data_IF_736099791728
#
_entry.id   IF_736099791728
#
_cell.length_a   1.000
_cell.length_b   1.000
_cell.length_c   1.000
_cell.angle_alpha   90.00
_cell.angle_beta   90.00
_cell.angle_gamma   90.00
#
_symmetry.space_group_name_H-M   'P 1'
#
loop_
_entity.id
_entity.type
_entity.pdbx_description
1 polymer ?
#
# COMPACT_ATOMS: atom_id res chain seq x y z
N UNK A 1 -16.43 8.96 -48.52
CA UNK A 1 -15.39 10.11 -47.37
C UNK A 1 -16.96 10.77 -46.78
N UNK A 2 -16.94 10.25 -45.32
CA UNK A 2 -17.85 11.25 -44.05
C UNK A 2 -17.58 11.74 -43.49
N UNK A 3 -17.54 13.52 -43.54
CA UNK A 3 -16.95 14.29 -42.66
C UNK A 3 -17.09 14.39 -40.90
N UNK A 4 -16.15 14.02 -40.16
CA UNK A 4 -16.07 13.89 -38.71
C UNK A 4 -17.34 15.04 -37.92
N UNK A 5 -17.69 16.30 -38.50
CA UNK A 5 -18.54 17.03 -38.25
C UNK A 5 -19.92 16.61 -37.44
N UNK A 6 -20.41 14.87 -37.51
CA UNK A 6 -21.65 14.88 -37.66
C UNK A 6 -21.83 13.93 -36.34
N UNK A 7 -20.96 13.58 -35.20
CA UNK A 7 -20.83 12.77 -34.69
C UNK A 7 -20.95 13.38 -33.10
N UNK A 8 -21.29 14.86 -33.01
CA UNK A 8 -21.03 15.31 -31.91
C UNK A 8 -22.34 15.93 -31.34
N UNK A 9 -23.18 15.39 -30.53
CA UNK A 9 -24.68 15.17 -29.98
C UNK A 9 -23.90 16.62 -28.68
N UNK A 10 -25.38 17.15 -28.47
CA UNK A 10 -24.39 18.53 -28.02
C UNK A 10 -24.71 18.54 -26.14
N UNK A 11 -23.80 19.15 -25.70
CA UNK A 11 -23.52 19.80 -24.51
C UNK A 11 -24.80 20.29 -23.82
N UNK A 12 -25.40 19.72 -22.54
CA UNK A 12 -26.91 20.43 -22.09
C UNK A 12 -25.77 21.08 -20.63
N UNK A 13 -26.25 22.41 -20.88
CA UNK A 13 -25.73 23.84 -19.70
C UNK A 13 -26.74 23.16 -18.91
N UNK A 14 -26.33 23.00 -17.17
CA UNK A 14 -27.17 23.32 -16.05
C UNK A 14 -25.85 24.15 -15.13
N UNK A 15 -26.58 25.22 -14.27
CA UNK A 15 -25.95 26.51 -13.79
C UNK A 15 -25.34 26.11 -12.25
N UNK A 16 -24.43 26.98 -12.09
CA UNK A 16 -23.52 27.50 -10.93
C UNK A 16 -24.48 27.27 -9.91
N UNK A 17 -24.50 26.32 -8.49
CA UNK A 17 -25.11 26.82 -7.25
C UNK A 17 -23.63 27.30 -6.23
N UNK A 18 -23.44 28.16 -5.68
CA UNK A 18 -22.20 28.34 -4.61
C UNK A 18 -22.69 27.61 -3.49
N UNK A 19 -21.65 27.40 -2.62
CA UNK A 19 -20.89 27.51 -1.40
C UNK A 19 -21.68 28.72 -0.36
N UNK A 20 -21.95 28.44 0.99
CA UNK A 20 -21.56 27.91 1.90
C UNK A 20 -22.29 28.12 3.16
N UNK A 21 -22.56 27.36 4.51
CA UNK A 21 -23.92 27.90 5.49
C UNK A 21 -23.18 28.87 6.74
N UNK A 22 -23.98 29.28 7.40
CA UNK A 22 -23.77 30.57 8.35
C UNK A 22 -24.95 30.13 9.44
N UNK A 23 -24.03 30.80 10.51
CA UNK A 23 -24.72 30.31 12.21
C UNK A 23 -23.22 31.15 12.72
N UNK A 24 -23.91 32.08 13.85
CA UNK A 24 -22.81 33.13 14.64
C UNK A 24 -22.24 32.47 15.63
N UNK A 25 -21.10 32.81 16.28
CA UNK A 25 -20.15 32.76 17.38
C UNK A 25 -21.04 33.65 18.62
N UNK A 26 -20.47 33.44 19.98
CA UNK A 26 -20.19 33.87 20.87
C UNK A 26 -19.71 32.92 21.95
N UNK A 27 -18.95 33.36 22.97
CA UNK A 27 -17.86 34.00 24.04
C UNK A 27 -18.18 33.36 25.04
N UNK A 28 -16.41 33.81 25.94
CA UNK A 28 -16.82 33.88 26.98
C UNK A 28 -16.45 33.25 28.17
N UNK A 29 -15.77 32.54 28.98
CA UNK A 29 -15.19 32.79 30.85
C UNK A 29 -16.02 32.41 31.84
N UNK A 30 -15.32 31.82 32.84
CA UNK A 30 -15.19 31.79 33.74
C UNK A 30 -15.84 31.28 35.03
N UNK A 31 -15.08 30.42 35.85
CA UNK A 31 -15.14 29.96 37.24
C UNK A 31 -15.95 29.60 37.97
N UNK A 32 -15.79 28.48 38.88
CA UNK A 32 -15.86 28.28 40.43
C UNK A 32 -17.43 27.71 40.78
N UNK A 33 -17.35 26.26 41.26
CA UNK A 33 -17.73 25.20 42.57
C UNK A 33 -19.24 25.69 43.07
N UNK A 34 -19.97 24.53 42.88
CA UNK A 34 -20.03 23.90 44.52
C UNK A 34 -20.64 22.53 43.96
N UNK A 35 -21.03 21.52 45.06
CA UNK A 35 -21.56 20.81 45.22
C UNK A 35 -22.88 19.94 44.68
N UNK A 36 -22.60 18.78 44.40
CA UNK A 36 -23.75 17.96 44.58
C UNK A 36 -23.61 16.18 43.56
N UNK A 37 -23.14 15.28 44.51
CA UNK A 37 -23.35 14.02 43.95
C UNK A 37 -24.67 13.44 43.37
N UNK A 38 -25.37 12.31 43.04
CA UNK A 38 -25.64 10.92 43.37
C UNK A 38 -24.90 10.23 41.80
N UNK A 39 -24.30 9.44 41.88
CA UNK A 39 -23.44 8.56 40.76
C UNK A 39 -24.68 7.86 39.87
N UNK A 40 -24.40 7.44 38.39
CA UNK A 40 -24.96 6.65 37.67
C UNK A 40 -24.57 6.16 36.71
N UNK A 41 -24.23 5.16 35.90
CA UNK A 41 -23.08 4.32 35.63
C UNK A 41 -22.44 4.53 34.24
N UNK A 42 -21.19 4.20 34.94
CA UNK A 42 -19.45 4.40 34.15
C UNK A 42 -20.07 3.16 32.93
N UNK A 43 -20.91 3.95 31.60
CA UNK A 43 -20.54 3.67 30.45
C UNK A 43 -18.95 3.73 29.52
N UNK A 44 -18.34 2.76 29.41
CA UNK A 44 -16.90 2.96 28.63
C UNK A 44 -17.33 3.83 27.49
N UNK A 45 -16.41 5.06 27.70
CA UNK A 45 -16.24 6.00 26.43
C UNK A 45 -15.44 5.11 25.63
N UNK A 46 -15.92 4.81 24.60
CA UNK A 46 -15.18 3.91 23.52
C UNK A 46 -14.66 5.64 23.20
N UNK A 47 -13.70 5.30 23.96
CA UNK A 47 -12.38 6.19 22.73
C UNK A 47 -12.47 5.99 21.87
N UNK A 48 -12.91 7.34 20.98
CA UNK A 48 -12.76 7.11 19.44
C UNK A 48 -11.69 7.09 19.01
N UNK A 49 -11.09 6.55 18.53
CA UNK A 49 -8.96 6.34 18.28
C UNK A 49 -8.99 7.10 17.52
N UNK A 50 -8.41 8.34 17.38
CA UNK A 50 -7.82 9.43 16.42
C UNK A 50 -7.28 8.27 15.46
N UNK A 51 -8.01 8.45 14.67
CA UNK A 51 -7.71 7.49 13.52
C UNK A 51 -5.96 8.43 13.12
N UNK A 52 -5.23 7.80 13.01
CA UNK A 52 -3.75 8.32 12.34
C UNK A 52 -4.10 7.88 10.75
N UNK A 53 -3.75 9.10 10.65
CA UNK A 53 -4.03 9.57 9.25
C UNK A 53 -3.38 8.34 7.97
N UNK A 54 -2.45 7.50 8.41
CA UNK A 54 -1.53 6.58 8.04
C UNK A 54 -2.02 5.06 7.77
N UNK A 55 -3.32 4.82 8.56
CA UNK A 55 -3.48 3.43 8.59
C UNK A 55 -3.75 2.82 7.49
N UNK A 56 -3.95 1.58 7.22
CA UNK A 56 -4.71 0.48 6.14
C UNK A 56 -6.05 0.76 6.01
N UNK A 57 -6.90 1.21 5.07
CA UNK A 57 -8.61 1.38 4.78
C UNK A 57 -8.66 0.30 4.35
N UNK A 58 -9.41 -0.13 5.26
CA UNK A 58 -10.06 -1.38 4.72
C UNK A 58 -11.54 -1.16 4.32
N UNK A 59 -11.34 -0.84 3.22
CA UNK A 59 -12.87 -1.14 2.35
C UNK A 59 -13.28 -1.67 1.04
N UNK A 60 -14.36 -2.78 1.51
CA UNK A 60 -14.34 -3.58 0.51
C UNK A 60 -14.46 -2.61 -1.19
N UNK A 61 -13.75 -3.49 -2.09
CA UNK A 61 -13.81 -2.68 -3.30
C UNK A 61 -14.56 -3.50 -4.56
N UNK A 62 -14.53 -2.89 -5.91
CA UNK A 62 -14.68 -3.63 -6.83
C UNK A 62 -13.44 -3.93 -8.17
N UNK A 63 -13.36 -4.79 -8.57
CA UNK A 63 -12.20 -5.32 -9.01
C UNK A 63 -12.40 -4.17 -10.82
N UNK A 64 -11.48 -3.61 -10.83
CA UNK A 64 -11.05 -2.74 -12.27
C UNK A 64 -9.91 -3.27 -12.89
N UNK A 65 -10.66 -3.61 -14.50
CA UNK A 65 -10.28 -4.50 -15.73
C UNK A 65 -9.45 -5.72 -14.87
N UNK A 66 -8.50 -6.61 -15.64
CA UNK A 66 -8.06 -7.86 -15.22
C UNK A 66 -7.27 -8.09 -14.30
N UNK A 67 -7.06 -9.22 -13.28
CA UNK A 67 -6.37 -9.33 -12.23
C UNK A 67 -5.34 -10.59 -12.93
N UNK A 68 -3.78 -9.87 -13.29
CA UNK A 68 -3.15 -10.78 -13.86
C UNK A 68 -2.12 -10.99 -12.53
N UNK A 69 -2.15 -10.65 -11.62
CA UNK A 69 -1.92 -10.60 -10.45
C UNK A 69 -1.99 -10.57 -9.17
N UNK A 70 -3.31 -11.87 -9.01
CA UNK A 70 -4.15 -12.34 -7.83
C UNK A 70 -2.81 -12.86 -6.61
N UNK A 71 -3.67 -12.31 -5.74
CA UNK A 71 -2.71 -12.38 -4.12
C UNK A 71 -3.16 -14.49 -4.04
N UNK A 72 -2.08 -14.99 -3.32
CA UNK A 72 -1.92 -15.98 -2.95
C UNK A 72 -2.73 -16.36 -1.37
N UNK A 73 -3.96 -16.85 -1.41
CA UNK A 73 -4.57 -16.92 -0.50
C UNK A 73 -5.52 -18.72 0.10
N UNK A 74 -4.88 -19.18 -0.83
CA UNK A 74 -5.40 -20.75 -0.46
C UNK A 74 -3.86 -21.59 -0.60
N UNK A 75 -3.50 -21.70 0.65
CA UNK A 75 -2.31 -22.17 1.56
C UNK A 75 -2.71 -23.30 2.05
N UNK A 76 -1.48 -24.04 1.95
CA UNK A 76 -1.24 -25.22 2.39
C UNK A 76 -0.80 -25.13 3.64
N UNK A 77 -1.17 -26.34 4.89
CA UNK A 77 -1.05 -25.83 6.57
C UNK A 77 0.52 -25.42 6.82
N UNK A 78 1.23 -25.73 5.74
CA UNK A 78 2.88 -25.66 5.94
C UNK A 78 3.06 -23.50 5.79
N UNK A 79 2.79 -22.92 4.81
CA UNK A 79 2.58 -21.77 4.19
C UNK A 79 1.63 -21.16 5.15
N UNK A 80 0.11 -21.47 5.30
CA UNK A 80 -0.23 -20.71 6.85
C UNK A 80 0.23 -20.38 7.93
N UNK A 81 0.86 -21.61 8.39
CA UNK A 81 1.68 -21.43 9.59
C UNK A 81 2.55 -20.48 9.68
N UNK A 82 3.75 -20.23 8.78
CA UNK A 82 4.50 -19.30 8.20
C UNK A 82 3.79 -17.81 8.38
N UNK A 83 2.47 -17.84 7.52
CA UNK A 83 1.60 -16.50 7.72
C UNK A 83 1.14 -16.07 9.04
N UNK A 84 0.63 -17.50 9.82
CA UNK A 84 0.20 -16.99 10.65
C UNK A 84 1.04 -16.26 12.13
N UNK A 85 2.65 -15.98 11.86
CA UNK A 85 3.21 -15.48 12.56
C UNK A 85 3.75 -13.89 12.62
N UNK A 86 2.56 -13.58 11.74
CA UNK A 86 2.75 -12.31 11.13
C UNK A 86 1.19 -11.27 11.40
N UNK A 87 0.54 -11.98 11.54
CA UNK A 87 -1.34 -11.31 11.71
C UNK A 87 -1.31 -11.04 10.43
N UNK A 88 -1.37 -11.65 9.22
CA UNK A 88 -2.02 -10.83 8.05
C UNK A 88 -3.41 -10.64 7.85
N UNK A 89 -3.82 -9.03 7.73
CA UNK A 89 -4.96 -9.48 7.29
C UNK A 89 -5.42 -8.74 6.27
N UNK A 90 -6.17 -8.64 5.41
CA UNK A 90 -7.41 -9.49 5.32
C UNK A 90 -7.08 -11.17 5.00
N UNK A 91 -6.46 -11.92 5.46
CA UNK A 91 -6.18 -13.17 4.42
C UNK A 91 -7.13 -13.74 4.51
N UNK A 92 -7.35 -14.21 3.14
CA UNK A 92 -8.69 -15.00 2.73
C UNK A 92 -9.16 -14.13 1.91
N UNK A 93 -9.49 -12.84 1.81
CA UNK A 93 -10.50 -11.68 1.46
C UNK A 93 -9.65 -10.78 0.96
N UNK A 94 -8.59 -11.10 0.26
CA UNK A 94 -7.48 -9.60 0.17
C UNK A 94 -8.05 -8.77 -1.12
N UNK A 95 -8.39 -10.18 -2.39
CA UNK A 95 -9.18 -9.50 -3.66
C UNK A 95 -10.92 -8.72 -3.02
N UNK A 96 -11.17 -9.05 -2.03
CA UNK A 96 -12.26 -7.88 -1.92
C UNK A 96 -11.87 -6.69 -1.48
N UNK A 97 -10.72 -6.16 -0.60
CA UNK A 97 -10.31 -5.06 -0.30
C UNK A 97 -9.39 -4.25 -0.93
N UNK A 98 -10.02 -4.46 -2.67
CA UNK A 98 -8.96 -3.94 -3.97
C UNK A 98 -9.52 -2.22 -3.56
N UNK A 99 -8.09 -1.39 -3.90
CA UNK A 99 -8.33 0.06 -4.06
C UNK A 99 -7.79 0.92 -5.14
N UNK A 100 -8.42 1.32 -5.80
CA UNK A 100 -8.66 2.58 -7.01
C UNK A 100 -7.52 3.58 -6.46
N UNK A 101 -6.24 3.55 -6.50
CA UNK A 101 -5.10 5.02 -6.11
C UNK A 101 -5.25 6.01 -7.08
N UNK A 102 -5.53 6.77 -7.07
CA UNK A 102 -5.32 8.37 -8.38
C UNK A 102 -3.89 8.27 -8.38
N UNK A 103 -3.12 8.49 -9.40
CA UNK A 103 -1.48 9.15 -9.24
C UNK A 103 -1.66 10.31 -9.73
N UNK A 104 -1.45 11.00 -8.35
CA UNK A 104 -1.69 12.70 -8.54
C UNK A 104 -0.12 13.34 -8.27
N UNK A 105 0.61 13.28 -9.35
CA UNK A 105 2.40 13.67 -9.21
C UNK A 105 2.48 14.49 -10.07
N UNK A 106 3.09 15.36 -9.38
CA UNK A 106 4.05 16.61 -10.67
C UNK A 106 4.66 15.75 -11.61
N UNK A 107 5.33 15.02 -11.82
CA UNK A 107 6.31 14.13 -12.66
C UNK A 107 5.15 13.27 -13.39
N UNK A 108 4.79 13.56 -14.58
CA UNK A 108 4.09 12.74 -15.60
C UNK A 108 4.48 11.15 -16.05
N UNK A 109 5.65 11.12 -15.63
CA UNK A 109 6.92 9.91 -16.02
C UNK A 109 5.83 8.92 -15.86
N UNK A 110 5.03 8.36 -14.90
CA UNK A 110 4.38 7.32 -14.62
C UNK A 110 3.51 7.16 -16.13
N UNK A 111 2.78 8.19 -15.80
CA UNK A 111 1.29 8.25 -17.43
C UNK A 111 1.85 8.00 -18.54
N UNK A 112 3.71 8.64 -18.50
CA UNK A 112 4.05 8.64 -20.12
C UNK A 112 4.47 7.43 -20.01
N UNK A 113 5.06 6.45 -19.06
CA UNK A 113 5.75 5.13 -19.11
C UNK A 113 4.78 3.77 -19.30
N UNK A 114 3.63 3.96 -18.35
CA UNK A 114 2.39 3.29 -18.18
C UNK A 114 1.24 3.24 -18.95
N UNK A 115 0.74 4.94 -19.43
CA UNK A 115 -0.45 4.90 -19.91
C UNK A 115 -1.15 4.94 -19.01
N UNK A 116 -0.89 5.18 -17.62
CA UNK A 116 -2.12 5.19 -16.93
C UNK A 116 -1.96 6.36 -15.78
N UNK A 117 -3.25 6.76 -15.61
CA UNK A 117 -3.59 7.83 -14.06
C UNK A 117 -3.90 7.30 -12.81
N UNK A 118 -3.79 6.24 -12.91
CA UNK A 118 -4.22 5.12 -11.34
C UNK A 118 -3.38 4.41 -10.96
N UNK A 119 -3.40 3.43 -9.76
CA UNK A 119 -2.91 2.47 -10.18
C UNK A 119 -4.68 1.15 -9.17
N UNK A 120 -4.40 0.28 -9.65
CA UNK A 120 -5.30 -0.49 -9.64
C UNK A 120 -4.80 -1.72 -8.16
N UNK A 121 -5.13 -1.60 -7.01
CA UNK A 121 -4.02 -2.60 -6.03
C UNK A 121 -4.67 -3.16 -5.01
N UNK A 122 -4.30 -4.21 -4.93
CA UNK A 122 -4.30 -5.16 -3.64
C UNK A 122 -3.38 -4.80 -2.63
N UNK A 123 -4.47 -4.74 -1.23
CA UNK A 123 -3.86 -3.92 -0.02
C UNK A 123 -3.58 -5.62 0.91
N UNK A 124 -2.89 -5.76 2.22
CA UNK A 124 -2.92 -6.46 3.25
C UNK A 124 -2.30 -5.65 3.97
N UNK A 125 -2.02 -5.58 5.63
CA UNK A 125 -1.57 -5.60 6.69
C UNK A 125 -0.60 -6.70 7.34
N UNK A 126 0.45 -6.18 7.66
CA UNK A 126 1.22 -7.66 8.55
C UNK A 126 1.53 -6.82 10.00
N UNK A 127 2.01 -7.67 11.07
CA UNK A 127 3.05 -7.13 12.04
C UNK A 127 3.95 -7.97 12.20
N UNK A 128 5.10 -7.68 12.32
CA UNK A 128 6.06 -8.18 13.05
C UNK A 128 6.24 -8.74 13.77
N UNK A 129 7.14 -9.93 14.59
CA UNK A 129 6.54 -10.20 16.02
C UNK A 129 7.79 -9.23 16.72
N UNK A 130 7.35 -8.17 17.86
CA UNK A 130 8.13 -7.54 18.64
C UNK A 130 8.21 -6.18 18.32
N UNK A 131 7.54 -6.06 17.10
CA UNK A 131 6.98 -4.47 16.62
C UNK A 131 5.69 -4.16 16.84
N UNK A 132 5.73 -3.01 17.13
CA UNK A 132 4.29 -2.38 17.56
C UNK A 132 3.31 -1.36 16.18
N UNK A 133 4.64 -1.81 15.01
CA UNK A 133 3.23 -1.06 13.91
C UNK A 133 3.32 -1.84 12.89
N UNK A 134 2.30 -1.93 12.12
CA UNK A 134 1.39 -2.31 11.18
C UNK A 134 2.10 -1.67 9.76
N UNK A 135 2.61 -2.80 9.35
CA UNK A 135 3.13 -2.61 7.53
C UNK A 135 2.25 -3.16 6.86
N UNK A 136 1.90 -1.84 5.65
CA UNK A 136 0.81 -2.20 4.44
C UNK A 136 1.67 -2.83 3.79
N UNK A 137 1.12 -3.78 2.97
CA UNK A 137 1.29 -4.21 1.20
C UNK A 137 0.60 -3.58 0.56
N UNK A 138 1.44 -3.26 -0.72
CA UNK A 138 0.36 -2.75 -2.23
C UNK A 138 1.18 -3.31 -3.30
N UNK A 139 0.41 -4.08 -3.75
CA UNK A 139 0.67 -4.18 -5.64
C UNK A 139 -0.43 -3.77 -6.22
N UNK A 140 -0.24 -3.51 -7.72
CA UNK A 140 -1.09 -3.07 -9.02
C UNK A 140 -1.02 -4.79 -9.31
N UNK A 141 -2.35 -4.94 -9.51
CA UNK A 141 -3.19 -6.18 -9.69
C UNK A 141 -3.10 -6.60 -11.31
N UNK A 142 -3.17 -5.57 -11.84
CA UNK A 142 -3.03 -5.41 -13.46
C UNK A 142 -1.91 -5.36 -13.98
N UNK A 143 -0.91 -4.63 -13.43
CA UNK A 143 0.39 -4.12 -14.32
C UNK A 143 1.66 -5.07 -13.14
N UNK A 144 1.43 -5.42 -12.21
CA UNK A 144 2.58 -5.91 -11.53
C UNK A 144 3.30 -5.38 -10.93
N UNK A 145 2.94 -4.21 -10.21
CA UNK A 145 4.09 -3.30 -10.08
C UNK A 145 3.86 -3.15 -8.51
N UNK A 146 4.75 -3.45 -7.78
CA UNK A 146 5.29 -4.12 -6.28
C UNK A 146 5.86 -2.83 -5.36
N UNK A 147 5.04 -2.39 -4.50
CA UNK A 147 5.09 -1.38 -3.52
C UNK A 147 6.75 -1.80 -2.30
N UNK A 148 7.83 -2.19 -2.65
CA UNK A 148 8.66 -2.32 -2.09
C UNK A 148 9.16 -1.49 -0.90
N UNK A 149 9.24 -0.45 -0.74
CA UNK A 149 9.29 0.47 0.17
C UNK A 149 8.94 0.17 1.35
N UNK A 150 7.58 -0.40 1.87
CA UNK A 150 7.45 -1.17 3.45
C UNK A 150 8.33 -2.33 4.00
N UNK A 151 9.23 -3.28 2.73
CA UNK A 151 9.71 -4.03 2.93
C UNK A 151 11.48 -3.95 3.38
N UNK A 152 11.90 -3.15 3.18
CA UNK A 152 12.77 -2.15 3.85
C UNK A 152 12.98 -1.92 5.23
N UNK A 153 11.74 -1.35 5.42
CA UNK A 153 11.45 -0.74 6.74
C UNK A 153 11.02 -1.39 7.69
N UNK A 154 10.72 -2.74 7.40
CA UNK A 154 10.45 -3.55 8.28
C UNK A 154 11.25 -4.54 8.85
N UNK A 155 12.49 -4.53 7.54
CA UNK A 155 13.87 -5.36 7.94
C UNK A 155 14.89 -4.11 8.39
N UNK A 156 14.14 -3.17 9.12
CA UNK A 156 15.23 -2.24 9.97
C UNK A 156 15.90 -1.15 8.76
N UNK A 157 16.04 -1.42 7.92
CA UNK A 157 17.23 -0.97 6.78
C UNK A 157 16.62 0.58 6.46
N UNK A 158 17.70 1.50 6.35
CA UNK A 158 17.62 3.31 6.45
C UNK A 158 16.68 3.38 5.37
N UNK A 159 15.92 4.27 5.38
CA UNK A 159 15.58 5.18 4.24
C UNK A 159 16.35 5.46 2.97
N UNK A 160 17.21 5.22 2.73
CA UNK A 160 18.42 5.67 1.88
C UNK A 160 18.43 4.31 1.14
N UNK A 161 18.29 3.67 2.18
CA UNK A 161 18.55 1.79 1.17
C UNK A 161 18.33 1.21 0.08
N UNK A 162 16.93 1.86 -0.43
CA UNK A 162 16.11 1.31 -1.54
C UNK A 162 17.19 1.95 -2.46
N UNK A 163 17.02 3.36 -2.84
CA UNK A 163 17.78 3.80 -3.60
C UNK A 163 19.13 3.68 -4.03
N UNK A 164 19.79 3.06 -3.02
CA UNK A 164 21.40 2.51 -3.24
C UNK A 164 21.25 0.86 -3.88
N UNK A 165 20.14 0.27 -3.32
CA UNK A 165 19.90 -0.75 -4.07
C UNK A 165 19.55 -0.73 -5.61
N UNK A 166 18.71 -0.08 -6.07
CA UNK A 166 18.65 0.69 -7.32
C UNK A 166 19.76 1.10 -8.42
N UNK A 167 20.76 1.32 -7.60
CA UNK A 167 21.89 2.01 -8.19
C UNK A 167 22.91 0.66 -8.02
N UNK A 168 22.54 -0.10 -7.48
CA UNK A 168 23.61 -1.36 -7.70
C UNK A 168 22.97 -2.90 -8.70
N UNK A 169 21.76 -2.08 -9.09
CA UNK A 169 21.34 -3.18 -10.08
C UNK A 169 21.13 -2.32 -11.42
N UNK A 170 21.78 -2.03 -12.68
CA UNK A 170 21.93 -1.60 -13.38
C UNK A 170 20.18 -1.84 -14.70
N UNK A 171 20.09 -0.93 -14.81
CA UNK A 171 18.46 -0.77 -15.55
C UNK A 171 17.38 -1.00 -14.29
N UNK A 172 17.95 -1.11 -13.45
CA UNK A 172 16.40 -1.14 -12.35
C UNK A 172 15.67 0.14 -11.73
N UNK A 173 16.28 1.15 -12.00
CA UNK A 173 16.17 2.26 -11.78
C UNK A 173 14.98 3.05 -12.38
N UNK A 174 15.37 2.50 -13.97
CA UNK A 174 14.56 3.24 -15.11
C UNK A 174 13.13 2.37 -15.18
N UNK A 175 13.28 1.05 -14.75
CA UNK A 175 11.48 0.39 -14.95
C UNK A 175 11.10 0.69 -13.17
N UNK A 176 11.75 1.10 -12.23
CA UNK A 176 11.30 1.35 -11.24
C UNK A 176 10.41 3.18 -10.95
N UNK A 177 9.50 3.03 -10.60
CA UNK A 177 8.58 4.01 -10.38
C UNK A 177 8.92 4.79 -8.93
N UNK A 178 9.21 6.24 -8.76
CA UNK A 178 9.32 6.72 -7.75
C UNK A 178 8.01 7.44 -7.60
N UNK A 179 7.23 7.14 -6.24
CA UNK A 179 5.81 7.84 -5.89
C UNK A 179 5.91 8.64 -5.12
N UNK A 180 5.95 9.85 -5.47
CA UNK A 180 6.21 10.94 -4.44
C UNK A 180 4.80 11.95 -4.78
N UNK A 181 4.17 12.24 -3.64
CA UNK A 181 2.82 13.69 -3.50
C UNK A 181 1.70 12.48 -3.14
N UNK A 182 0.54 13.21 -3.05
CA UNK A 182 -0.44 12.61 -3.32
C UNK A 182 -1.22 11.80 -2.33
N UNK A 183 -1.74 10.42 -2.38
CA UNK A 183 -1.27 9.41 -1.32
C UNK A 183 -0.48 8.78 -0.22
N UNK A 184 -0.46 9.68 0.93
CA UNK A 184 0.63 9.17 1.27
C UNK A 184 1.14 7.42 1.48
N UNK A 185 0.23 6.78 1.79
CA UNK A 185 0.18 5.30 1.87
C UNK A 185 0.76 5.15 0.64
N UNK A 186 0.21 5.26 -0.55
CA UNK A 186 0.85 4.64 -1.68
C UNK A 186 2.78 5.19 -2.12
N UNK A 187 2.89 6.42 -1.61
CA UNK A 187 4.19 6.55 -1.84
C UNK A 187 5.35 5.73 -1.42
N UNK A 188 6.73 5.77 -1.97
CA UNK A 188 7.28 4.58 -2.43
C UNK A 188 7.82 4.55 -3.57
N UNK A 189 8.97 3.60 -3.79
CA UNK A 189 9.43 2.74 -4.88
C UNK A 189 8.45 1.61 -5.29
N UNK A 190 8.24 1.32 -6.34
CA UNK A 190 6.97 0.49 -7.42
C UNK A 190 8.22 -0.05 -8.66
N UNK A 191 8.14 -1.02 -8.53
CA UNK A 191 9.08 -1.98 -9.35
C UNK A 191 8.27 -3.17 -9.95
N UNK A 192 8.57 -3.80 -11.46
CA UNK A 192 7.59 -5.05 -11.51
C UNK A 192 7.73 -6.10 -10.74
N UNK A 193 7.14 -7.08 -10.52
CA UNK A 193 6.37 -8.21 -10.04
C UNK A 193 8.10 -9.17 -10.16
N UNK A 194 8.92 -9.80 -11.01
CA UNK A 194 9.64 -10.10 -10.95
C UNK A 194 10.72 -9.45 -10.39
N UNK A 195 11.28 -8.40 -10.55
CA UNK A 195 12.54 -7.47 -9.99
C UNK A 195 12.01 -7.70 -8.81
N UNK A 196 10.42 -7.95 -8.12
CA UNK A 196 10.55 -7.04 -7.06
C UNK A 196 10.39 -8.40 -5.65
N UNK A 197 10.19 -9.41 -6.20
CA UNK A 197 10.45 -10.85 -5.99
C UNK A 197 11.63 -11.48 -5.80
N UNK A 198 12.54 -11.24 -6.91
CA UNK A 198 14.16 -11.32 -6.49
C UNK A 198 14.89 -10.54 -6.00
N UNK A 199 14.53 -9.10 -5.20
CA UNK A 199 15.16 -8.35 -4.57
C UNK A 199 14.74 -8.74 -3.00
N UNK A 200 13.74 -8.93 -2.98
CA UNK A 200 13.14 -9.38 -1.35
C UNK A 200 13.80 -10.69 -1.37
N UNK A 201 13.85 -11.88 -2.01
CA UNK A 201 14.51 -12.82 -1.62
C UNK A 201 16.00 -12.68 -1.27
N UNK A 202 16.67 -11.88 -1.59
CA UNK A 202 18.08 -11.26 -0.79
C UNK A 202 17.92 -11.09 0.53
N UNK A 203 16.90 -10.43 1.43
CA UNK A 203 16.74 -10.09 2.48
C UNK A 203 15.69 -9.73 3.04
N UNK A 204 14.51 -10.45 2.84
CA UNK A 204 13.32 -10.52 3.55
C UNK A 204 12.86 -11.74 4.13
N UNK A 205 13.88 -12.85 4.54
CA UNK A 205 13.73 -13.69 5.22
C UNK A 205 13.36 -13.94 6.55
N UNK A 206 13.81 -13.31 7.51
CA UNK A 206 13.00 -12.56 8.66
C UNK A 206 11.19 -12.51 8.51
N UNK A 207 10.62 -12.07 7.28
CA UNK A 207 9.69 -11.67 7.54
C UNK A 207 8.85 -12.25 6.41
N UNK A 208 9.42 -13.51 5.62
CA UNK A 208 9.39 -14.12 4.75
C UNK A 208 7.70 -14.60 4.33
N UNK A 209 7.31 -15.48 5.90
CA UNK A 209 5.87 -15.43 5.83
C UNK A 209 4.75 -14.44 5.34
N UNK A 210 5.21 -13.08 5.82
CA UNK A 210 4.43 -12.38 5.65
C UNK A 210 4.28 -11.58 4.35
N UNK A 211 5.43 -12.12 3.77
CA UNK A 211 5.33 -12.55 1.98
C UNK A 211 4.37 -13.24 0.93
N UNK A 212 4.26 -14.33 1.71
CA UNK A 212 3.45 -15.44 0.58
C UNK A 212 2.78 -14.84 0.14
N UNK A 213 1.33 -13.82 0.86
CA UNK A 213 -0.01 -13.71 0.00
C UNK A 213 0.51 -12.44 -0.96
N UNK A 214 1.77 -11.83 -1.21
CA UNK A 214 2.21 -11.82 -2.41
C UNK A 214 2.86 -12.63 -3.61
N UNK A 215 3.77 -13.03 -3.13
CA UNK A 215 5.26 -13.92 -3.72
C UNK A 215 4.73 -15.05 -4.06
N UNK A 216 3.79 -15.71 -3.12
CA UNK A 216 3.66 -17.60 -2.99
C UNK A 216 4.17 -18.26 -1.79
N UNK A 217 3.93 -19.51 -1.91
CA UNK A 217 4.22 -19.78 -0.48
C UNK A 217 5.05 -21.03 -0.44
N UNK A 218 6.08 -20.90 -1.57
CA UNK A 218 7.46 -21.48 -2.21
C UNK A 218 8.38 -20.28 -1.47
N UNK A 219 7.77 -19.17 -1.75
CA UNK A 219 8.71 -17.65 -1.18
C UNK A 219 9.90 -17.20 -0.16
N UNK A 220 9.43 -18.33 1.29
CA UNK A 220 10.42 -18.66 2.53
C UNK A 220 11.50 -19.80 2.09
N UNK A 221 11.32 -20.34 1.24
CA UNK A 221 12.51 -21.05 0.46
C UNK A 221 13.19 -20.55 -0.28
N UNK A 222 12.69 -19.35 -1.45
CA UNK A 222 13.71 -18.75 -2.23
C UNK A 222 14.61 -17.53 -1.41
N UNK A 223 14.14 -17.28 -0.25
CA UNK A 223 15.42 -16.53 0.16
C UNK A 223 16.43 -16.92 1.00
N UNK A 224 17.36 -16.09 0.48
CA UNK A 224 18.86 -16.13 1.23
C UNK A 224 19.07 -16.08 3.01
N UNK A 225 19.39 -17.31 3.46
CA UNK A 225 19.21 -17.20 4.82
C UNK A 225 20.24 -15.87 5.20
N UNK A 226 19.45 -15.40 6.95
CA UNK A 226 19.98 -14.48 7.19
C UNK A 226 21.94 -15.11 7.43
N UNK A 227 22.40 -15.72 8.01
CA UNK A 227 23.54 -16.30 7.97
C UNK A 227 24.35 -15.90 6.95
N UNK A 228 23.90 -16.05 6.24
CA UNK A 228 24.71 -16.45 4.74
C UNK A 228 25.27 -15.10 4.47
N UNK A 229 26.33 -15.07 3.64
CA UNK A 229 27.00 -13.63 3.42
C UNK A 229 26.49 -13.06 2.19
N UNK A 230 25.61 -13.60 1.39
CA UNK A 230 24.78 -12.93 0.48
C UNK A 230 23.46 -12.38 0.81
N UNK A 231 23.29 -12.41 2.36
CA UNK A 231 21.91 -11.82 2.75
C UNK A 231 22.03 -10.36 2.67
N UNK A 232 21.18 -9.39 2.39
CA UNK A 232 20.85 -8.15 2.41
C UNK A 232 22.28 -7.35 1.49
N UNK A 233 22.72 -8.07 0.34
CA UNK A 233 23.24 -7.87 -0.62
C UNK A 233 22.47 -6.89 -2.00
N UNK A 234 21.50 -6.93 -1.92
CA UNK A 234 20.31 -6.59 -3.01
C UNK A 234 21.05 -6.55 -4.22
N UNK A 235 21.64 -7.63 -4.53
CA UNK A 235 21.97 -7.54 -5.79
C UNK A 235 21.11 -8.93 -6.64
N UNK A 236 20.33 -8.74 -8.04
CA UNK A 236 19.83 -9.64 -8.08
C UNK A 236 20.30 -9.97 -10.03
N UNK A 237 19.83 -11.29 -10.56
CA UNK A 237 20.12 -11.37 -11.97
C UNK A 237 20.13 -10.35 -12.97
N UNK A 238 20.79 -9.80 -13.55
CA UNK A 238 20.75 -8.65 -14.79
C UNK A 238 19.58 -8.74 -15.90
N UNK A 239 19.08 -10.50 -15.74
CA UNK A 239 18.43 -11.18 -16.77
C UNK A 239 16.87 -11.20 -16.28
N UNK A 240 16.74 -10.55 -14.95
CA UNK A 240 15.31 -10.31 -13.94
C UNK A 240 14.75 -8.89 -14.41
N UNK A 241 15.85 -7.91 -15.43
CA UNK A 241 15.42 -6.69 -15.69
C UNK A 241 15.65 -6.28 -16.94
#
# INVERSE_FOLDING_TARGET
MFSVASLLNPVKSEPRGIRLPSSPSSSLCTSSSTHGSPQLPTQPLVKKQKMTKDGAIFAKGKIKGEVRYPPFENLDEEAMREVQKFQVFPLGEIQEYCRHIPYNSEKKSFLDKTGRESFEVFQYTFKVPGDDKDYTVFWDYNIGLVRITPFFKCCKYSKTTPAKMLNMNPGLKEITHSITGGALAAQGYWMPYSCALAVCTTFCAHIAGALIPIFGPTFPSLCVPPEAPEHGRWSIDPAIV
#
